data_IF_388450871045
#
_entry.id   IF_388450871045
#
_cell.length_a   1.000
_cell.length_b   1.000
_cell.length_c   1.000
_cell.angle_alpha   90.00
_cell.angle_beta   90.00
_cell.angle_gamma   90.00
#
_symmetry.space_group_name_H-M   'P 1'
#
loop_
_entity.id
_entity.type
_entity.pdbx_description
1 polymer ?
#
# COMPACT_ATOMS: atom_id res chain seq x y z
N UNK A 1 0.99 1.64 -2.48
CA UNK A 1 2.38 1.76 -2.67
C UNK A 1 2.62 0.52 -3.87
N UNK A 2 3.57 0.41 -4.33
CA UNK A 2 4.36 -0.25 -4.94
C UNK A 2 5.76 -0.41 -4.82
N UNK A 3 6.55 -1.79 -4.26
CA UNK A 3 7.93 -1.62 -4.63
C UNK A 3 8.61 -2.74 -5.82
N UNK A 4 9.06 -2.29 -6.80
CA UNK A 4 9.73 -3.20 -7.24
C UNK A 4 11.52 -3.06 -7.47
N UNK A 5 11.91 -4.43 -7.72
CA UNK A 5 13.32 -4.34 -8.31
C UNK A 5 13.96 -3.68 -9.50
N UNK A 6 14.93 -3.69 -9.76
CA UNK A 6 15.45 -3.19 -11.13
C UNK A 6 15.40 -4.28 -12.22
N UNK A 7 14.81 -5.59 -12.05
CA UNK A 7 14.21 -6.89 -12.69
C UNK A 7 12.97 -6.83 -13.22
N UNK A 8 11.88 -5.39 -12.58
CA UNK A 8 10.40 -5.42 -12.80
C UNK A 8 9.81 -5.98 -11.52
N UNK A 9 10.45 -7.18 -11.05
CA UNK A 9 9.71 -7.60 -10.54
C UNK A 9 8.80 -7.00 -8.49
N UNK A 10 7.93 -7.25 -8.65
CA UNK A 10 7.26 -6.24 -7.65
C UNK A 10 7.35 -7.37 -5.87
N UNK A 11 8.22 -6.86 -5.30
CA UNK A 11 8.49 -6.94 -4.21
C UNK A 11 7.64 -6.79 -2.73
N UNK A 12 6.64 -5.85 -2.94
CA UNK A 12 5.60 -5.33 -2.08
C UNK A 12 4.57 -4.21 -2.75
N UNK A 13 3.31 -4.63 -2.37
CA UNK A 13 2.46 -3.27 -2.28
C UNK A 13 1.41 -3.69 -1.24
N UNK A 14 0.75 -2.31 -1.00
CA UNK A 14 -0.11 -2.20 0.31
C UNK A 14 -0.70 -0.78 -0.62
N UNK A 15 -1.99 -0.77 -0.26
CA UNK A 15 -3.27 -0.42 -0.65
C UNK A 15 -3.76 0.28 0.68
N UNK A 16 -3.90 1.55 0.65
CA UNK A 16 -5.49 2.23 1.71
C UNK A 16 -6.06 2.90 1.22
N UNK A 17 -7.01 2.63 2.06
CA UNK A 17 -8.60 3.44 0.80
C UNK A 17 -9.12 4.69 2.42
N UNK A 18 -9.08 5.83 1.71
CA UNK A 18 -9.66 7.12 2.72
C UNK A 18 -11.09 7.27 2.42
N UNK A 19 -11.92 6.93 3.22
CA UNK A 19 -13.11 6.93 3.43
C UNK A 19 -13.94 6.79 4.48
N UNK A 20 -14.97 7.64 4.60
CA UNK A 20 -16.19 7.05 5.58
C UNK A 20 -16.74 5.50 5.80
N UNK A 21 -16.72 5.42 7.12
CA UNK A 21 -17.07 3.82 7.42
C UNK A 21 -18.50 4.14 8.25
N UNK A 22 -19.52 3.28 7.77
CA UNK A 22 -20.76 3.55 8.21
C UNK A 22 -21.50 1.89 8.30
N UNK A 23 -22.31 1.97 9.96
CA UNK A 23 -22.84 0.33 10.25
C UNK A 23 -24.33 0.85 10.05
N UNK A 24 -25.23 -0.13 9.94
CA UNK A 24 -26.63 -0.21 10.09
C UNK A 24 -26.65 -0.44 11.69
N UNK A 25 -26.04 0.04 12.64
CA UNK A 25 -26.31 0.10 14.31
C UNK A 25 -26.37 -1.19 14.81
N UNK A 26 -26.27 -1.81 14.37
CA UNK A 26 -26.32 -3.82 14.43
C UNK A 26 -25.45 -4.69 15.27
N UNK A 27 -24.17 -3.73 14.36
CA UNK A 27 -22.78 -4.40 14.30
C UNK A 27 -21.44 -3.73 14.15
N UNK A 28 -20.49 -4.18 14.42
CA UNK A 28 -19.31 -2.98 13.57
C UNK A 28 -18.60 -3.17 12.47
N UNK A 29 -18.99 -4.01 11.81
CA UNK A 29 -18.40 -4.22 10.42
C UNK A 29 -19.20 -2.63 9.42
N UNK A 30 -18.45 -2.23 8.38
CA UNK A 30 -18.84 -1.73 7.17
C UNK A 30 -20.02 -2.44 6.62
N UNK A 31 -20.89 -1.61 6.47
CA UNK A 31 -22.10 -1.87 5.50
C UNK A 31 -22.07 -1.65 4.17
N UNK A 32 -22.74 -2.88 3.38
CA UNK A 32 -22.76 -1.72 1.61
C UNK A 32 -24.36 -1.57 1.44
N UNK A 33 -24.35 -0.51 0.72
CA UNK A 33 -25.79 -0.03 0.42
C UNK A 33 -26.21 1.14 1.34
N UNK A 34 -26.38 2.08 0.37
CA UNK A 34 -26.19 3.61 1.05
C UNK A 34 -27.46 3.26 2.28
N UNK A 35 -28.74 2.65 1.83
CA UNK A 35 -29.63 2.98 2.38
C UNK A 35 -29.72 1.92 4.04
N UNK A 36 -29.18 1.13 3.94
CA UNK A 36 -28.80 0.83 5.37
C UNK A 36 -27.79 1.03 6.29
N UNK A 37 -26.71 2.52 5.83
CA UNK A 37 -26.42 3.02 6.13
C UNK A 37 -26.94 4.25 7.58
N UNK A 38 -26.68 3.58 8.63
CA UNK A 38 -27.29 4.30 9.70
C UNK A 38 -26.40 5.48 10.60
N UNK A 39 -25.33 5.04 11.03
CA UNK A 39 -24.57 5.95 11.36
C UNK A 39 -22.77 5.86 11.28
N UNK A 40 -22.12 6.81 11.10
CA UNK A 40 -20.32 6.38 10.68
C UNK A 40 -19.83 5.57 11.97
N UNK A 41 -19.00 4.72 12.22
CA UNK A 41 -18.52 3.90 12.90
C UNK A 41 -16.34 4.80 13.10
N UNK A 42 -16.48 4.73 12.01
CA UNK A 42 -14.75 5.61 11.60
C UNK A 42 -14.97 6.61 10.61
N UNK A 43 -14.42 7.45 10.44
CA UNK A 43 -13.64 8.10 9.43
C UNK A 43 -12.57 8.25 9.34
N UNK A 44 -12.09 7.43 7.92
CA UNK A 44 -10.58 7.38 7.55
C UNK A 44 -10.27 8.54 6.59
N UNK A 45 -11.11 9.45 5.94
CA UNK A 45 -11.40 9.87 4.81
C UNK A 45 -9.79 11.55 5.40
N UNK A 46 -9.84 12.16 3.97
CA UNK A 46 -8.09 12.97 4.05
C UNK A 46 -8.96 13.89 4.64
N UNK A 47 -9.34 14.95 6.12
CA UNK A 47 -10.08 15.99 6.29
C UNK A 47 -9.33 17.17 5.94
N UNK A 48 -10.22 18.19 6.08
CA UNK A 48 -9.81 19.43 5.45
C UNK A 48 -8.19 19.99 6.02
N UNK A 49 -7.43 20.66 5.60
CA UNK A 49 -6.32 21.58 6.28
C UNK A 49 -5.43 20.06 7.01
N UNK A 50 -5.46 18.54 7.00
CA UNK A 50 -5.04 17.61 7.77
C UNK A 50 -3.90 17.23 6.71
N UNK A 51 -2.45 17.15 7.44
CA UNK A 51 -1.47 16.12 7.05
C UNK A 51 -1.53 15.08 7.20
N UNK A 52 -1.34 13.84 6.40
CA UNK A 52 -1.35 12.76 6.40
C UNK A 52 -0.04 12.12 6.98
N UNK A 53 0.91 11.22 7.50
CA UNK A 53 1.95 10.68 7.23
C UNK A 53 1.66 9.17 7.48
N UNK A 54 2.46 8.03 6.29
CA UNK A 54 1.95 6.89 6.46
C UNK A 54 3.29 6.03 6.41
N UNK A 55 3.73 5.67 7.29
CA UNK A 55 4.87 4.72 7.31
C UNK A 55 4.57 3.09 6.74
N UNK A 56 5.62 2.89 5.99
CA UNK A 56 5.36 1.31 5.37
C UNK A 56 6.85 1.21 5.42
N UNK A 57 6.98 -0.45 5.91
CA UNK A 57 7.92 -1.54 6.27
C UNK A 57 8.11 -2.44 4.99
N UNK A 58 9.23 -2.12 4.06
CA UNK A 58 9.47 -2.45 3.12
C UNK A 58 10.82 -3.67 3.50
N UNK A 59 10.68 -4.87 3.08
CA UNK A 59 11.91 -5.95 3.32
C UNK A 59 12.47 -5.94 2.07
N UNK A 60 13.77 -5.85 2.12
CA UNK A 60 14.53 -6.10 0.92
C UNK A 60 14.89 -7.76 0.62
N UNK A 61 14.93 -7.58 -0.47
CA UNK A 61 14.64 -9.72 -1.18
C UNK A 61 16.04 -10.08 -0.58
N UNK A 62 16.42 -10.63 0.40
CA UNK A 62 17.53 -11.14 1.34
C UNK A 62 17.05 -12.87 0.28
N UNK A 63 18.55 -13.52 0.57
CA UNK A 63 18.38 -14.97 0.23
C UNK A 63 19.68 -15.47 1.05
N UNK A 64 19.13 -16.39 1.67
CA UNK A 64 20.23 -17.36 2.84
C UNK A 64 21.15 -18.13 2.07
N UNK A 65 22.34 -17.75 2.05
CA UNK A 65 23.25 -18.37 1.11
C UNK A 65 24.32 -19.25 2.12
N UNK A 66 24.06 -20.54 2.19
CA UNK A 66 24.86 -21.16 3.07
C UNK A 66 26.15 -21.68 2.18
N UNK A 67 27.01 -20.91 2.84
CA UNK A 67 28.40 -20.78 1.95
C UNK A 67 29.45 -21.98 2.09
N UNK A 68 29.33 -22.64 3.26
CA UNK A 68 29.28 -23.97 3.86
C UNK A 68 28.74 -24.89 4.81
N UNK A 69 29.01 -26.06 4.85
CA UNK A 69 28.05 -26.91 5.52
C UNK A 69 28.43 -27.32 6.94
N UNK A 70 28.54 -26.14 7.92
CA UNK A 70 29.03 -26.10 9.53
C UNK A 70 29.22 -24.70 9.98
N UNK A 71 28.47 -23.76 9.00
CA UNK A 71 28.46 -22.01 9.86
C UNK A 71 26.67 -21.44 9.12
N UNK A 72 27.01 -20.95 10.46
CA UNK A 72 24.82 -19.79 10.43
C UNK A 72 25.09 -19.24 8.95
N UNK A 73 23.74 -19.41 8.13
CA UNK A 73 23.82 -18.87 6.72
C UNK A 73 23.84 -17.54 6.96
N UNK A 74 24.58 -16.87 6.00
CA UNK A 74 25.18 -15.28 6.28
C UNK A 74 23.48 -15.02 5.09
N UNK A 75 23.01 -13.59 5.14
CA UNK A 75 21.97 -13.12 4.33
C UNK A 75 22.61 -12.19 3.26
N UNK A 76 22.40 -12.63 2.27
CA UNK A 76 22.98 -11.41 1.13
C UNK A 76 21.55 -10.93 0.38
N UNK A 77 22.25 -9.74 0.73
CA UNK A 77 21.04 -8.88 -0.42
C UNK A 77 21.46 -9.12 -1.85
N UNK A 78 20.12 -9.59 -2.85
CA UNK A 78 20.82 -9.33 -3.87
C UNK A 78 20.18 -8.49 -5.06
N UNK A 79 18.99 -7.77 -4.25
CA UNK A 79 19.01 -6.41 -5.13
C UNK A 79 19.38 -5.34 -3.95
N UNK A 80 20.64 -4.67 -4.16
CA UNK A 80 20.71 -3.12 -3.00
C UNK A 80 19.91 -2.17 -3.73
N UNK A 81 19.08 -2.07 -5.01
CA UNK A 81 18.33 -1.03 -5.27
C UNK A 81 16.78 -1.35 -5.11
N UNK A 82 15.76 -0.13 -5.14
CA UNK A 82 14.61 -0.89 -4.95
C UNK A 82 13.90 0.45 -5.71
N UNK A 83 12.85 0.28 -6.64
CA UNK A 83 11.91 1.77 -6.87
C UNK A 83 11.13 1.29 -6.32
N UNK A 84 10.52 2.35 -5.36
CA UNK A 84 8.98 3.10 -4.38
C UNK A 84 8.50 3.85 -5.40
N UNK A 85 7.00 3.07 -5.74
CA UNK A 85 6.18 4.22 -6.09
C UNK A 85 4.81 4.34 -5.46
N UNK A 86 4.89 5.68 -5.36
CA UNK A 86 3.65 6.17 -4.09
C UNK A 86 2.57 6.49 -5.04
N UNK A 87 1.34 6.31 -5.27
CA UNK A 87 0.76 6.71 -6.10
C UNK A 87 -0.89 7.20 -4.76
N UNK A 88 -1.45 8.76 -5.36
CA UNK A 88 -2.73 8.51 -4.74
C UNK A 88 -3.94 8.97 -6.05
N UNK A 89 -4.87 8.07 -5.53
CA UNK A 89 -5.89 8.18 -6.74
C UNK A 89 -7.17 8.06 -6.00
N UNK A 90 -8.08 8.68 -6.92
CA UNK A 90 -9.57 9.05 -6.42
C UNK A 90 -10.34 8.05 -7.31
N UNK A 91 -11.26 6.92 -6.73
CA UNK A 91 -11.87 5.85 -7.35
C UNK A 91 -12.98 5.41 -6.73
N UNK A 92 -14.10 5.44 -7.50
CA UNK A 92 -15.87 5.37 -7.31
C UNK A 92 -15.71 3.93 -6.37
N UNK A 93 -15.23 3.09 -7.01
CA UNK A 93 -15.03 1.77 -6.42
C UNK A 93 -13.76 1.37 -5.02
N UNK A 94 -13.85 0.48 -4.28
CA UNK A 94 -12.77 0.03 -3.30
C UNK A 94 -12.03 -0.78 -4.55
N UNK A 95 -12.47 -1.58 -5.71
CA UNK A 95 -11.71 -2.30 -6.57
C UNK A 95 -11.08 -1.37 -7.50
N UNK A 96 -9.46 -1.25 -8.45
CA UNK A 96 -8.88 -0.58 -9.22
C UNK A 96 -9.63 -1.07 -10.27
N UNK A 97 -9.96 -0.03 -10.74
CA UNK A 97 -10.32 0.53 -12.42
C UNK A 97 -9.39 1.20 -13.02
N UNK A 98 -10.46 0.95 -14.38
CA UNK A 98 -9.54 1.87 -15.68
C UNK A 98 -9.11 2.88 -15.38
N UNK A 99 -8.03 3.52 -15.33
CA UNK A 99 -7.20 4.67 -15.60
C UNK A 99 -7.84 5.75 -16.36
N UNK A 100 -8.39 6.71 -16.07
CA UNK A 100 -9.32 7.93 -16.89
C UNK A 100 -10.81 7.21 -17.42
N UNK A 101 -11.43 6.58 -17.08
CA UNK A 101 -12.85 6.44 -16.52
C UNK A 101 -13.26 6.33 -15.34
N UNK A 102 -13.06 5.37 -14.31
CA UNK A 102 -13.39 5.36 -12.86
C UNK A 102 -12.69 5.07 -11.62
N UNK A 103 -10.89 5.07 -12.19
CA UNK A 103 -9.90 5.55 -11.90
C UNK A 103 -8.81 6.89 -11.90
N UNK A 104 -8.75 7.51 -11.16
CA UNK A 104 -8.27 8.78 -11.40
C UNK A 104 -6.90 9.50 -10.64
N UNK A 105 -5.33 9.13 -10.89
CA UNK A 105 -4.15 9.44 -10.41
C UNK A 105 -4.27 11.34 -10.01
N UNK A 106 -4.15 11.23 -8.83
CA UNK A 106 -3.95 12.99 -8.16
C UNK A 106 -3.00 13.24 -8.28
N UNK A 107 -1.80 11.73 -7.46
CA UNK A 107 -0.42 12.36 -7.62
C UNK A 107 0.23 10.73 -7.49
N UNK A 108 1.70 10.88 -8.05
CA UNK A 108 2.13 10.02 -9.03
C UNK A 108 3.76 10.01 -8.35
N UNK A 109 4.93 9.69 -7.57
CA UNK A 109 6.06 9.94 -7.61
C UNK A 109 6.77 8.34 -7.67
N UNK A 110 7.78 8.69 -8.16
CA UNK A 110 8.71 7.23 -7.84
C UNK A 110 10.22 7.52 -7.20
N UNK A 111 10.24 7.21 -6.60
CA UNK A 111 11.85 7.11 -5.59
C UNK A 111 12.51 5.69 -5.89
N UNK A 112 14.07 6.06 -6.10
CA UNK A 112 14.76 5.00 -5.96
C UNK A 112 15.50 4.84 -4.42
N UNK A 113 15.46 4.02 -4.36
CA UNK A 113 16.00 3.25 -3.03
C UNK A 113 17.35 2.53 -2.89
N UNK A 114 18.70 2.64 -2.47
CA UNK A 114 19.41 2.05 -2.36
C UNK A 114 20.24 1.75 -0.81
N UNK A 115 20.35 0.54 -0.93
CA UNK A 115 21.46 0.03 0.88
C UNK A 115 22.74 -0.24 0.27
N UNK A 116 23.90 0.46 0.68
CA UNK A 116 25.10 0.57 1.26
C UNK A 116 25.54 -0.71 1.88
#
# INVERSE_FOLDING_TARGET
>A
MTAKTKDGKEIFKDSKIYMPQATNSRGDAMVYGAHFKMGYTRDTSLQPLQTRVETYEIKFPYEDAVKEKDKPPVREIKHKEMDVTVELRYQLDPAPGEVGKDSFVYYKTTKTVKVE
#
